data_IF_936731814642
#
_entry.id   IF_936731814642
#
_cell.length_a   1.000
_cell.length_b   1.000
_cell.length_c   1.000
_cell.angle_alpha   90.00
_cell.angle_beta   90.00
_cell.angle_gamma   90.00
#
_symmetry.space_group_name_H-M   'P 1'
#
loop_
_entity.id
_entity.type
_entity.pdbx_description
1 polymer ?
#
# COMPACT_ATOMS: atom_id res chain seq x y z
N UNK A 1 1.11 -3.17 -5.72
CA UNK A 1 0.33 -2.41 -4.38
C UNK A 1 -0.20 -3.41 -3.44
N UNK A 2 0.10 -3.27 -2.22
CA UNK A 2 0.17 -3.76 -0.81
C UNK A 2 -0.70 -3.21 0.48
N UNK A 3 -1.23 -4.20 0.91
CA UNK A 3 -1.74 -3.83 2.23
C UNK A 3 -1.87 -4.29 3.12
N UNK A 4 -1.08 -3.87 4.40
CA UNK A 4 -0.05 -4.31 5.25
C UNK A 4 -1.10 -3.76 6.70
N UNK A 5 -1.24 -4.92 7.53
CA UNK A 5 -2.03 -4.55 8.65
C UNK A 5 -2.68 -6.09 9.02
N UNK A 6 -3.65 -5.97 10.31
CA UNK A 6 -3.21 -5.13 10.85
C UNK A 6 -1.86 -4.48 11.83
N UNK A 7 -2.00 -3.32 11.94
CA UNK A 7 -0.24 -2.81 12.67
C UNK A 7 -1.19 -3.27 14.54
N UNK A 8 0.34 -3.14 15.22
CA UNK A 8 -0.31 -3.26 16.41
C UNK A 8 -0.60 -2.50 16.99
N UNK A 9 -0.41 -1.01 16.86
CA UNK A 9 -1.24 0.76 17.45
C UNK A 9 -2.09 0.11 15.87
N UNK A 10 -3.07 1.09 16.55
CA UNK A 10 -4.12 2.16 15.85
C UNK A 10 -3.43 3.04 16.01
N UNK A 11 -2.99 4.17 14.87
CA UNK A 11 -2.81 5.41 15.01
C UNK A 11 -3.37 6.41 15.36
N UNK A 12 -3.28 7.43 15.68
CA UNK A 12 -3.76 8.68 16.26
C UNK A 12 -5.06 9.17 14.97
N UNK A 13 -5.14 9.31 14.41
CA UNK A 13 -6.31 8.67 12.89
C UNK A 13 -6.93 7.75 13.28
N UNK A 14 -7.04 6.50 13.86
CA UNK A 14 -7.92 5.55 13.81
C UNK A 14 -7.54 4.64 12.88
N UNK A 15 -6.55 4.70 12.24
CA UNK A 15 -5.48 3.78 11.07
C UNK A 15 -5.18 2.22 11.85
N UNK A 16 -5.28 0.80 11.17
CA UNK A 16 -4.71 -0.01 11.54
C UNK A 16 -4.44 -0.89 10.32
N UNK A 17 -4.41 0.06 8.93
CA UNK A 17 -3.77 -0.79 8.33
C UNK A 17 -3.05 0.31 7.19
N UNK A 18 -2.41 0.16 6.53
CA UNK A 18 -1.79 0.87 4.94
C UNK A 18 -1.44 0.43 3.83
N UNK A 19 -1.96 1.21 3.15
CA UNK A 19 -1.71 0.95 1.64
C UNK A 19 -0.56 1.33 1.13
N UNK A 20 0.03 0.43 0.44
CA UNK A 20 1.67 0.49 -0.27
C UNK A 20 1.16 0.93 -1.88
N UNK A 21 1.74 1.81 -2.24
CA UNK A 21 1.85 1.97 -3.63
C UNK A 21 3.41 2.05 -4.30
N UNK A 22 3.86 1.61 -5.06
CA UNK A 22 4.90 1.31 -4.88
C UNK A 22 5.65 1.20 -6.83
N UNK A 23 6.21 2.66 -7.60
CA UNK A 23 6.04 2.68 -8.47
C UNK A 23 7.12 2.19 -9.08
N UNK A 24 7.14 1.35 -10.20
CA UNK A 24 8.13 0.37 -10.43
C UNK A 24 9.01 0.57 -11.15
N UNK A 25 9.55 2.22 -11.96
CA UNK A 25 10.27 2.90 -12.83
C UNK A 25 11.35 3.69 -11.53
N UNK A 26 10.45 4.24 -10.86
CA UNK A 26 11.21 5.75 -10.05
C UNK A 26 11.30 4.98 -8.57
N UNK A 27 11.01 3.90 -8.37
CA UNK A 27 11.03 3.09 -7.22
C UNK A 27 10.26 3.90 -5.92
N UNK A 28 9.66 4.92 -6.36
CA UNK A 28 8.93 5.87 -5.41
C UNK A 28 7.79 5.40 -4.74
N UNK A 29 7.97 5.16 -3.35
CA UNK A 29 6.77 4.47 -2.69
C UNK A 29 5.71 5.55 -2.24
N UNK A 30 4.31 5.12 -2.23
CA UNK A 30 3.38 6.54 -1.62
C UNK A 30 2.17 5.68 -0.78
N UNK A 31 2.39 5.68 0.49
CA UNK A 31 1.79 5.32 1.49
C UNK A 31 0.33 6.10 2.31
N UNK A 32 -0.69 5.08 2.15
CA UNK A 32 -1.67 5.72 2.71
C UNK A 32 -2.30 5.09 3.88
N UNK A 33 -2.70 5.46 4.94
CA UNK A 33 -3.07 5.00 6.40
C UNK A 33 -4.84 5.12 5.94
N UNK A 34 -4.93 3.38 6.25
CA UNK A 34 -6.44 3.00 6.47
C UNK A 34 -6.83 2.41 7.46
N UNK A 35 -8.45 3.05 8.20
CA UNK A 35 -8.69 2.33 9.24
C UNK A 35 -9.48 0.91 9.04
N UNK A 36 -10.25 0.93 7.53
CA UNK A 36 -10.32 -0.45 7.05
C UNK A 36 -9.82 -0.78 5.43
N UNK A 37 -9.85 -1.70 5.06
CA UNK A 37 -9.18 -1.93 3.63
C UNK A 37 -10.20 -2.23 2.97
N UNK A 38 -11.51 -1.90 2.71
CA UNK A 38 -12.57 -1.17 1.55
C UNK A 38 -11.94 0.23 1.49
N UNK A 39 -11.44 1.02 2.43
CA UNK A 39 -10.93 2.11 1.77
C UNK A 39 -9.79 2.18 0.53
N UNK A 40 -9.20 1.10 0.25
CA UNK A 40 -7.91 1.13 -0.85
C UNK A 40 -8.43 1.33 -1.82
N UNK A 41 -9.90 1.23 -2.74
CA UNK A 41 -10.20 1.42 -3.63
C UNK A 41 -10.24 3.17 -4.17
N UNK A 42 -11.30 3.86 -3.20
CA UNK A 42 -10.55 5.50 -3.13
C UNK A 42 -9.65 5.87 -2.75
N UNK A 43 -8.75 5.60 -2.33
CA UNK A 43 -7.37 6.10 -1.99
C UNK A 43 -6.20 5.82 -3.70
N UNK A 44 -6.60 4.61 -4.02
CA UNK A 44 -6.05 4.31 -4.78
C UNK A 44 -6.55 5.04 -6.51
N UNK A 45 -7.94 5.29 -6.71
CA UNK A 45 -8.39 6.65 -7.73
C UNK A 45 -7.73 7.50 -7.09
N UNK A 46 -7.41 7.87 -6.01
CA UNK A 46 -6.94 9.65 -5.64
C UNK A 46 -4.94 9.62 -6.81
N UNK A 47 -4.52 8.69 -5.76
CA UNK A 47 -3.56 8.65 -6.63
C UNK A 47 -3.06 8.21 -7.83
N UNK A 48 -3.93 7.49 -8.61
CA UNK A 48 -4.33 7.51 -9.76
C UNK A 48 -4.17 8.96 -10.35
N UNK A 49 -5.40 9.40 -10.05
CA UNK A 49 -5.38 10.78 -10.89
C UNK A 49 -4.42 11.81 -10.48
N UNK A 50 -3.82 12.07 -9.38
CA UNK A 50 -2.55 13.12 -8.95
C UNK A 50 -1.26 12.06 -9.86
N UNK A 51 -0.93 11.00 -9.68
CA UNK A 51 0.22 10.07 -10.41
C UNK A 51 0.09 10.56 -12.10
N UNK A 52 -1.06 10.31 -12.61
CA UNK A 52 -0.98 10.52 -14.03
C UNK A 52 -1.26 12.05 -14.21
N UNK A 53 -1.39 13.16 -13.63
CA UNK A 53 -1.48 14.80 -13.58
C UNK A 53 -0.25 14.89 -13.43
N UNK A 54 0.11 14.51 -12.41
CA UNK A 54 1.72 15.03 -12.37
C UNK A 54 3.03 14.38 -13.29
N UNK A 55 2.41 13.17 -13.51
CA UNK A 55 3.73 12.20 -14.69
C UNK A 55 2.86 12.84 -15.93
N UNK A 56 2.02 13.30 -16.11
CA UNK A 56 1.54 13.49 -17.84
C UNK A 56 1.11 11.83 -18.57
N UNK A 57 1.39 10.69 -17.39
CA UNK A 57 1.54 9.40 -17.98
C UNK A 57 0.50 8.77 -17.57
N UNK A 58 -0.27 7.65 -18.13
CA UNK A 58 -1.41 6.38 -17.98
C UNK A 58 -0.62 5.93 -17.18
N UNK A 59 -1.27 4.85 -16.23
CA UNK A 59 -0.85 3.76 -15.54
C UNK A 59 -1.38 2.97 -16.47
N UNK A 60 -0.91 2.46 -16.65
CA UNK A 60 -0.84 0.86 -17.83
C UNK A 60 -1.14 -0.73 -17.66
N UNK A 61 -0.11 -0.59 -16.26
CA UNK A 61 -0.49 -2.10 -15.42
C UNK A 61 -0.58 -1.87 -13.88
N UNK A 62 -0.96 -2.75 -12.88
CA UNK A 62 -1.03 -2.92 -11.52
C UNK A 62 -1.01 -3.93 -11.42
N UNK A 63 0.21 -4.15 -10.45
CA UNK A 63 -0.08 -5.22 -9.77
C UNK A 63 -0.31 -5.12 -8.13
N UNK A 64 -1.07 -6.27 -8.01
CA UNK A 64 -1.67 -5.94 -6.30
C UNK A 64 -1.31 -8.00 -6.08
N UNK A 65 -0.91 -7.94 -4.54
CA UNK A 65 -1.48 -8.93 -3.95
C UNK A 65 -2.21 -9.55 -3.76
N UNK A 66 -2.84 -10.71 -3.62
CA UNK A 66 -4.20 -11.72 -3.46
C UNK A 66 -4.29 -11.27 -2.15
N UNK A 67 -4.13 -10.72 -1.06
CA UNK A 67 -4.75 -10.16 0.00
C UNK A 67 -5.82 -9.29 0.04
N UNK A 68 -5.90 -9.03 -1.58
CA UNK A 68 -6.72 -7.35 -1.97
C UNK A 68 -8.56 -7.82 -1.94
N UNK A 69 -8.27 -9.18 -1.70
CA UNK A 69 -10.03 -9.77 -2.10
C UNK A 69 -11.17 -8.65 -1.47
N UNK A 70 -10.97 -8.05 -0.86
CA UNK A 70 -12.34 -7.16 0.03
C UNK A 70 -12.49 -6.36 -1.81
N UNK A 71 -11.88 -5.70 -2.70
CA UNK A 71 -11.89 -4.50 -3.63
C UNK A 71 -12.37 -4.98 -4.78
N UNK A 72 -12.39 -6.95 -4.63
CA UNK A 72 -12.09 -7.33 -6.10
C UNK A 72 -13.06 -7.36 -7.54
N UNK A 73 -14.22 -7.01 -6.72
CA UNK A 73 -15.59 -6.99 -8.24
C UNK A 73 -15.38 -5.10 -8.69
N UNK A 74 -15.83 -4.52 -8.03
CA UNK A 74 -15.49 -2.88 -8.50
C UNK A 74 -14.77 -2.35 -8.71
N UNK A 75 -13.06 -2.88 -8.48
CA UNK A 75 -11.65 -2.94 -8.52
C UNK A 75 -11.46 -2.89 -9.94
N UNK A 76 -11.71 -4.11 -9.79
CA UNK A 76 -11.18 -5.00 -10.82
C UNK A 76 -11.95 -4.38 -12.38
N UNK A 77 -13.53 -4.42 -12.63
CA UNK A 77 -14.28 -3.48 -12.94
C UNK A 77 -13.74 -2.09 -13.49
N UNK A 78 -13.32 -1.21 -12.75
CA UNK A 78 -12.66 -0.06 -12.86
C UNK A 78 -11.57 0.00 -13.51
N UNK A 79 -10.35 -0.65 -13.52
CA UNK A 79 -9.48 -1.02 -14.51
C UNK A 79 -9.66 -1.60 -15.29
N UNK A 80 -10.57 -2.46 -15.78
CA UNK A 80 -11.28 -2.86 -17.33
C UNK A 80 -11.45 -1.81 -17.90
N UNK A 81 -12.76 -0.71 -17.20
CA UNK A 81 -13.49 0.37 -18.56
C UNK A 81 -11.93 0.96 -18.35
N UNK A 82 -11.14 1.53 -17.77
CA UNK A 82 -10.06 2.39 -18.06
C UNK A 82 -9.08 1.72 -18.91
N UNK A 83 -8.78 -0.07 -19.32
CA UNK A 83 -7.81 -0.65 -20.04
C UNK A 83 -6.21 -0.66 -19.36
N UNK A 84 -6.66 -0.58 -17.78
CA UNK A 84 -5.73 -1.06 -17.05
C UNK A 84 -5.59 -1.99 -16.54
N UNK A 85 -4.50 -2.80 -16.92
CA UNK A 85 -4.05 -4.30 -16.96
C UNK A 85 -3.24 -4.61 -15.09
N UNK A 86 -4.55 -5.52 -14.68
CA UNK A 86 -4.47 -6.12 -13.37
C UNK A 86 -3.84 -7.29 -13.43
N UNK A 87 -2.23 -7.32 -12.57
CA UNK A 87 -1.35 -8.46 -12.95
C UNK A 87 -1.39 -8.78 -10.99
N UNK A 88 -1.76 -10.31 -10.49
CA UNK A 88 -1.74 -10.61 -9.73
C UNK A 88 -0.10 -11.40 -8.90
N UNK A 89 0.09 -10.70 -8.32
CA UNK A 89 1.34 -11.90 -7.77
C UNK A 89 0.91 -13.27 -7.30
N UNK A 90 1.04 -14.11 -7.77
CA UNK A 90 1.13 -15.24 -7.43
C UNK A 90 1.84 -15.39 -5.97
N UNK A 91 1.54 -16.75 -4.98
CA UNK A 91 2.24 -16.96 -3.77
C UNK A 91 3.28 -17.63 -4.33
N UNK A 92 3.61 -18.16 -5.13
CA UNK A 92 4.92 -18.83 -5.79
C UNK A 92 6.00 -17.52 -5.84
N UNK A 93 5.73 -16.67 -6.72
CA UNK A 93 6.94 -15.51 -7.09
C UNK A 93 7.01 -14.08 -5.86
N UNK A 94 7.93 -14.41 -4.72
CA UNK A 94 8.12 -13.78 -3.73
C UNK A 94 8.99 -12.58 -4.43
N UNK A 95 9.99 -13.00 -5.06
CA UNK A 95 10.90 -12.00 -6.37
C UNK A 95 9.96 -10.26 -6.53
N UNK A 96 9.13 -10.62 -7.15
CA UNK A 96 8.00 -9.35 -7.48
C UNK A 96 7.66 -8.79 -7.05
N UNK A 97 6.81 -9.30 -5.68
CA UNK A 97 6.49 -8.44 -4.27
C UNK A 97 7.80 -8.30 -3.57
N UNK A 98 9.16 -8.66 -3.90
CA UNK A 98 10.30 -8.22 -2.64
C UNK A 98 10.37 -6.78 -2.74
N UNK A 99 10.71 -6.15 -3.79
CA UNK A 99 10.47 -4.45 -3.27
C UNK A 99 9.49 -3.66 -2.72
N UNK A 100 8.54 -3.99 -2.67
CA UNK A 100 7.21 -3.27 -1.88
C UNK A 100 7.41 -3.91 -0.47
N UNK A 101 7.73 -5.37 -0.13
CA UNK A 101 7.88 -5.81 1.18
C UNK A 101 9.13 -5.14 1.87
N UNK A 102 9.94 -5.02 1.29
CA UNK A 102 11.38 -4.33 1.69
C UNK A 102 11.19 -3.19 2.19
N UNK A 103 10.74 -2.58 1.46
CA UNK A 103 9.99 -1.09 1.93
C UNK A 103 9.18 -1.02 2.74
N UNK A 104 8.49 -1.60 2.94
CA UNK A 104 7.46 -2.03 4.19
C UNK A 104 7.85 -1.95 5.08
N UNK A 105 9.18 -2.92 5.52
CA UNK A 105 9.80 -3.02 6.56
C UNK A 105 10.58 -2.29 6.91
N UNK A 106 11.37 -1.85 6.17
CA UNK A 106 12.53 -0.69 6.15
C UNK A 106 11.45 0.74 6.73
N UNK A 107 10.14 1.13 6.00
CA UNK A 107 10.09 2.37 6.34
C UNK A 107 9.26 1.88 7.99
N UNK A 108 8.31 0.48 8.28
CA UNK A 108 8.24 0.50 9.95
C UNK A 108 9.29 0.13 10.83
N UNK A 109 10.55 0.17 10.17
CA UNK A 109 11.79 0.15 11.11
C UNK A 109 12.45 1.63 11.51
N UNK A 110 12.04 2.73 10.25
CA UNK A 110 12.26 3.79 10.29
C UNK A 110 10.95 4.83 11.42
N UNK A 111 10.13 4.61 10.89
CA UNK A 111 8.67 4.98 12.00
C UNK A 111 8.63 4.38 13.30
N UNK A 112 9.50 3.32 13.88
CA UNK A 112 9.83 2.52 15.44
C UNK A 112 11.02 3.47 15.34
N UNK A 113 11.62 3.47 15.01
CA UNK A 113 12.87 4.98 15.32
C UNK A 113 12.73 5.74 15.66
N UNK A 114 12.41 6.45 14.65
CA UNK A 114 11.53 7.84 15.17
C UNK A 114 10.44 8.13 16.18
N UNK A 115 9.79 7.37 16.60
CA UNK A 115 9.02 7.10 17.71
C UNK A 115 9.60 6.87 18.72
N UNK A 116 10.48 5.85 18.72
CA UNK A 116 11.49 5.94 19.93
C UNK A 116 12.47 7.50 20.29
N UNK A 117 12.93 7.95 19.44
CA UNK A 117 13.99 9.06 19.27
C UNK A 117 13.01 10.22 19.96
N UNK A 118 11.05 10.55 19.26
CA UNK A 118 10.59 11.52 19.59
C UNK A 118 10.12 11.65 21.31
N UNK A 119 10.66 10.64 22.43
CA UNK A 119 9.32 10.07 23.52
C UNK A 119 8.14 10.02 23.89
N UNK A 120 7.67 9.58 22.86
CA UNK A 120 6.76 9.17 22.49
C UNK A 120 6.71 7.39 23.08
N UNK A 121 6.57 7.06 23.96
CA UNK A 121 6.53 6.02 24.58
C UNK A 121 5.80 4.78 23.61
N UNK A 122 7.21 3.39 23.40
CA UNK A 122 6.82 2.59 22.37
C UNK A 122 4.78 1.70 22.54
N UNK A 123 4.26 2.52 21.80
CA UNK A 123 3.03 1.89 21.18
C UNK A 123 3.37 0.99 20.17
N UNK A 124 4.48 0.72 19.92
CA UNK A 124 5.08 -0.03 18.73
C UNK A 124 5.32 -1.45 19.14
N UNK A 125 5.56 -2.24 20.86
CA UNK A 125 6.12 -2.83 21.60
C UNK A 125 5.56 -3.93 22.08
N UNK A 126 5.56 -4.85 21.93
CA UNK A 126 4.68 -6.61 22.27
C UNK A 126 3.55 -6.61 21.49
N UNK A 127 3.60 -7.91 21.24
CA UNK A 127 4.47 -9.36 21.14
C UNK A 127 4.16 -9.36 19.54
N UNK A 128 5.22 -10.42 19.16
CA UNK A 128 5.76 -11.80 18.31
C UNK A 128 4.44 -12.70 19.07
#
# INVERSE_FOLDING_TARGET
MDVCGPLPVVSCGGAKHFLSITDDFSRMVTCFPLKEKSQVFEYFKSFQANAERVLNLKILSVQCDNGMEFCHSKFSKYLNELGIRCERTNTYTPEKNGVSKRFNLTAMDCVKAMLNTSGIENIFGQKL
#
